data_IF_247547161112
#
_entry.id   IF_247547161112
#
_cell.length_a   1.000
_cell.length_b   1.000
_cell.length_c   1.000
_cell.angle_alpha   90.00
_cell.angle_beta   90.00
_cell.angle_gamma   90.00
#
_symmetry.space_group_name_H-M   'P 1'
#
loop_
_entity.id
_entity.type
_entity.pdbx_description
1 polymer ?
#
# COMPACT_ATOMS: atom_id res chain seq x y z
N UNK A 1 9.65 17.62 -17.84
CA UNK A 1 9.22 16.29 -17.82
C UNK A 1 10.12 15.64 -17.30
N UNK A 2 9.80 15.18 -15.85
CA UNK A 2 9.80 14.00 -15.25
C UNK A 2 9.91 12.85 -16.16
N UNK A 3 10.28 12.02 -16.72
CA UNK A 3 9.83 10.84 -17.05
C UNK A 3 9.59 10.16 -15.56
N UNK A 4 8.16 10.12 -15.46
CA UNK A 4 7.96 8.95 -14.11
C UNK A 4 7.89 7.17 -15.16
N UNK A 5 8.70 6.60 -14.21
CA UNK A 5 9.14 5.37 -15.30
C UNK A 5 8.04 4.53 -14.24
N UNK A 6 7.31 4.36 -15.05
CA UNK A 6 5.69 3.02 -14.32
C UNK A 6 7.18 1.47 -14.59
N UNK A 7 7.24 1.14 -12.96
CA UNK A 7 7.89 0.01 -12.73
C UNK A 7 7.18 -0.79 -13.02
N UNK A 8 7.56 -1.86 -13.62
CA UNK A 8 6.38 -3.18 -13.76
C UNK A 8 6.43 -3.95 -12.18
N UNK A 9 4.98 -4.81 -12.45
CA UNK A 9 5.09 -5.78 -11.16
C UNK A 9 6.10 -6.59 -10.98
N UNK A 10 6.84 -7.29 -11.81
CA UNK A 10 7.86 -8.01 -12.02
C UNK A 10 9.22 -7.20 -11.26
N UNK A 11 9.66 -5.94 -11.87
CA UNK A 11 11.05 -4.81 -11.13
C UNK A 11 10.18 -4.94 -9.55
N UNK A 12 9.21 -4.30 -9.44
CA UNK A 12 8.86 -4.30 -8.02
C UNK A 12 8.97 -5.49 -6.82
N UNK A 13 8.46 -6.53 -7.50
CA UNK A 13 8.68 -7.68 -6.64
C UNK A 13 10.71 -8.07 -6.78
N UNK A 14 10.92 -7.67 -7.54
CA UNK A 14 12.47 -8.19 -7.58
C UNK A 14 12.93 -7.43 -6.92
N UNK A 15 12.67 -5.60 -6.49
CA UNK A 15 13.58 -4.91 -5.38
C UNK A 15 13.25 -5.25 -4.01
N UNK A 16 11.57 -5.65 -3.92
CA UNK A 16 11.16 -5.69 -2.67
C UNK A 16 12.04 -6.98 -1.64
N UNK A 17 11.92 -7.99 -2.82
CA UNK A 17 13.05 -9.54 -2.36
C UNK A 17 14.41 -8.86 -2.23
N UNK A 18 15.09 -8.58 -3.01
CA UNK A 18 16.44 -7.65 -2.66
C UNK A 18 16.70 -7.06 -1.48
N UNK A 19 15.48 -6.49 -0.53
CA UNK A 19 15.80 -5.36 0.15
C UNK A 19 15.29 -6.03 1.55
N UNK A 20 14.30 -7.60 1.25
CA UNK A 20 14.82 -8.43 2.67
C UNK A 20 15.85 -8.64 3.01
N UNK A 21 15.43 -8.97 4.55
CA UNK A 21 16.52 -9.37 5.13
C UNK A 21 16.78 -10.81 5.53
N UNK A 22 18.08 -11.51 5.49
CA UNK A 22 18.71 -12.66 5.60
C UNK A 22 17.63 -13.78 6.08
N UNK A 23 17.62 -13.11 7.58
CA UNK A 23 16.68 -14.27 7.87
C UNK A 23 15.40 -13.40 7.90
N UNK A 24 14.02 -13.73 7.39
CA UNK A 24 12.58 -13.72 7.08
C UNK A 24 12.21 -15.01 6.93
N UNK A 25 10.76 -14.98 7.68
CA UNK A 25 9.92 -15.99 6.71
C UNK A 25 9.10 -15.57 5.55
N UNK A 26 8.50 -16.23 5.00
CA UNK A 26 7.77 -16.19 3.83
C UNK A 26 6.45 -15.13 4.52
N UNK A 27 5.98 -15.90 6.00
CA UNK A 27 4.57 -14.98 6.39
C UNK A 27 4.83 -13.42 6.61
N UNK A 28 5.98 -13.48 6.83
CA UNK A 28 6.50 -11.92 7.28
C UNK A 28 6.87 -11.12 6.36
N UNK A 29 7.17 -11.66 5.08
CA UNK A 29 7.36 -11.21 3.73
C UNK A 29 6.35 -10.44 2.99
N UNK A 30 5.27 -11.74 3.09
CA UNK A 30 3.91 -10.96 2.43
C UNK A 30 3.30 -10.31 3.38
N UNK A 31 3.32 -10.34 4.64
CA UNK A 31 3.27 -9.18 4.96
C UNK A 31 3.82 -8.10 5.46
N UNK A 32 4.47 -7.87 4.79
CA UNK A 32 5.31 -6.76 4.51
C UNK A 32 4.86 -6.08 3.34
N UNK A 33 4.75 -7.24 2.38
CA UNK A 33 4.32 -7.02 0.38
C UNK A 33 3.28 -6.37 0.92
N UNK A 34 2.01 -6.82 1.21
CA UNK A 34 0.66 -6.32 1.73
C UNK A 34 0.43 -4.58 2.00
N UNK A 35 1.66 -4.07 3.23
CA UNK A 35 1.57 -3.15 3.56
C UNK A 35 2.19 -2.19 2.43
N UNK A 36 3.01 -2.45 1.64
CA UNK A 36 3.66 -1.75 0.57
C UNK A 36 2.45 -1.65 -0.22
N UNK A 37 1.83 -2.84 -0.56
CA UNK A 37 0.98 -2.35 -2.00
C UNK A 37 -0.84 -1.71 -1.65
N UNK A 38 -0.91 -1.73 0.08
CA UNK A 38 -1.71 -0.58 0.62
C UNK A 38 -1.13 0.76 0.52
N UNK A 39 0.11 0.77 0.69
CA UNK A 39 0.21 2.38 0.52
C UNK A 39 0.28 2.60 -0.68
N UNK A 40 0.40 2.15 -1.78
CA UNK A 40 0.62 2.34 -3.22
C UNK A 40 -0.44 2.50 -3.69
N UNK A 41 -1.77 1.65 -3.48
CA UNK A 41 -2.93 1.82 -3.39
C UNK A 41 -3.78 3.27 -3.06
N UNK A 42 -3.21 3.41 -1.92
CA UNK A 42 -3.61 4.72 -1.35
C UNK A 42 -3.15 6.00 -1.94
N UNK A 43 -1.71 5.76 -2.40
CA UNK A 43 -1.26 6.49 -3.41
C UNK A 43 -1.93 7.03 -4.76
N UNK A 44 -2.07 6.00 -5.38
CA UNK A 44 -3.35 6.12 -6.26
C UNK A 44 -5.08 7.15 -6.12
N UNK A 45 -5.40 6.61 -4.79
CA UNK A 45 -6.19 6.93 -4.39
C UNK A 45 -6.48 8.36 -4.15
N UNK A 46 -5.17 8.99 -4.00
CA UNK A 46 -5.06 10.37 -3.53
C UNK A 46 -4.80 11.57 -5.15
N UNK A 47 -4.29 10.48 -5.85
CA UNK A 47 -3.71 10.96 -7.25
C UNK A 47 -5.22 11.04 -8.11
N UNK A 48 -6.26 10.18 -8.20
CA UNK A 48 -7.37 10.08 -8.56
C UNK A 48 -8.47 10.45 -8.22
N UNK A 49 -8.12 11.58 -6.74
CA UNK A 49 -8.70 11.97 -6.05
C UNK A 49 -10.05 11.26 -5.40
N UNK A 50 -9.88 10.05 -5.18
CA UNK A 50 -10.88 8.75 -4.42
C UNK A 50 -10.52 9.06 -2.65
N UNK A 51 -10.60 10.18 -2.32
CA UNK A 51 -10.52 10.14 -1.10
C UNK A 51 -11.47 10.98 -0.34
N UNK A 52 -11.67 10.65 1.44
CA UNK A 52 -13.01 11.24 1.94
C UNK A 52 -12.14 12.17 2.98
N UNK A 53 -13.55 12.72 3.50
CA UNK A 53 -12.94 13.78 4.41
C UNK A 53 -12.86 13.17 5.77
N UNK A 54 -11.78 13.79 6.81
CA UNK A 54 -11.42 13.46 8.01
C UNK A 54 -12.79 13.26 8.57
N UNK A 55 -13.94 13.61 8.69
CA UNK A 55 -15.53 13.88 9.10
C UNK A 55 -16.29 12.45 8.62
N UNK A 56 -15.74 12.72 7.45
CA UNK A 56 -16.60 10.80 6.96
C UNK A 56 -15.73 9.37 7.14
N UNK A 57 -14.44 9.96 7.44
CA UNK A 57 -13.32 9.24 7.86
C UNK A 57 -14.00 8.41 9.18
N UNK A 58 -13.93 9.25 10.83
CA UNK A 58 -14.76 9.37 11.75
C UNK A 58 -16.30 8.59 11.77
N UNK A 59 -16.77 8.85 11.02
CA UNK A 59 -18.00 8.50 10.53
C UNK A 59 -18.32 6.88 10.60
N UNK A 60 -17.45 6.73 9.37
CA UNK A 60 -17.34 4.96 9.01
C UNK A 60 -16.56 4.19 9.94
N UNK A 61 -15.76 4.55 11.16
CA UNK A 61 -15.02 4.24 11.76
C UNK A 61 -16.10 3.68 13.11
N UNK A 62 -17.03 4.94 13.35
CA UNK A 62 -17.93 4.59 14.25
C UNK A 62 -18.90 3.42 13.85
N UNK A 63 -19.64 3.41 12.66
CA UNK A 63 -20.35 2.96 12.43
C UNK A 63 -19.55 0.88 12.32
N UNK A 64 -18.27 0.96 11.92
CA UNK A 64 -17.47 -0.10 12.54
C UNK A 64 -17.84 -0.76 13.88
N UNK A 65 -17.62 -0.12 14.97
CA UNK A 65 -17.22 -0.61 16.32
C UNK A 65 -18.83 -0.42 16.66
N UNK A 66 -19.76 -0.36 15.92
CA UNK A 66 -20.96 -0.49 16.33
C UNK A 66 -21.55 -2.06 15.65
N UNK A 67 -20.68 -2.82 15.35
CA UNK A 67 -21.17 -4.13 14.62
C UNK A 67 -20.69 -5.09 15.77
#
# INVERSE_FOLDING_TARGET
MTTETVISTKEFLTEFVRGLPEKITLAEAIEKLQILDGIREGQRDVAEGRVITHEEMKRRIAEWRSK
#
